data_IF_964780212632
#
_entry.id   IF_964780212632
#
_cell.length_a   1.000
_cell.length_b   1.000
_cell.length_c   1.000
_cell.angle_alpha   90.00
_cell.angle_beta   90.00
_cell.angle_gamma   90.00
#
_symmetry.space_group_name_H-M   'P 1'
#
loop_
_entity.id
_entity.type
_entity.pdbx_description
1 polymer ?
#
# COMPACT_ATOMS: atom_id res chain seq x y z
N UNK A 1 -9.94 -3.53 -5.83
CA UNK A 1 -8.76 -3.27 -6.73
C UNK A 1 -7.60 -3.52 -5.80
N UNK A 2 -6.72 -4.30 -6.35
CA UNK A 2 -5.36 -5.08 -5.68
C UNK A 2 -4.42 -4.38 -6.78
N UNK A 3 -3.50 -3.10 -5.91
CA UNK A 3 -2.36 -2.02 -6.70
C UNK A 3 -1.47 -3.63 -6.62
N UNK A 4 -1.19 -4.39 -7.92
CA UNK A 4 -0.02 -5.14 -8.03
C UNK A 4 0.99 -4.51 -7.95
N UNK A 5 1.95 -4.21 -7.24
CA UNK A 5 3.10 -3.52 -7.18
C UNK A 5 4.91 -4.21 -7.86
N UNK A 6 4.34 -4.96 -8.34
CA UNK A 6 5.48 -5.88 -8.94
C UNK A 6 6.31 -5.82 -10.52
N UNK A 7 5.37 -4.94 -10.95
CA UNK A 7 6.08 -4.29 -12.64
C UNK A 7 6.64 -2.76 -12.29
N UNK A 8 8.26 -2.65 -12.24
CA UNK A 8 8.83 -1.76 -11.55
C UNK A 8 9.54 -1.24 -12.27
N UNK A 9 8.78 -1.06 -13.90
CA UNK A 9 9.36 -0.70 -15.08
C UNK A 9 8.73 0.77 -15.32
N UNK A 10 8.72 1.55 -15.17
CA UNK A 10 8.27 3.20 -14.84
C UNK A 10 7.04 3.24 -14.28
N UNK A 11 6.79 3.46 -13.62
CA UNK A 11 5.03 4.13 -12.65
C UNK A 11 4.75 5.50 -13.33
N UNK A 12 4.05 5.54 -13.98
CA UNK A 12 3.51 6.43 -14.73
C UNK A 12 3.45 7.67 -14.43
N UNK A 13 2.92 8.66 -14.49
CA UNK A 13 3.18 10.41 -13.63
C UNK A 13 2.04 10.05 -12.92
N UNK A 14 0.81 9.62 -13.53
CA UNK A 14 -0.19 8.99 -13.00
C UNK A 14 -0.12 8.23 -11.57
N UNK A 15 0.55 7.38 -11.44
CA UNK A 15 1.18 6.56 -10.26
C UNK A 15 1.53 6.79 -9.44
N UNK A 16 2.38 7.87 -9.80
CA UNK A 16 3.34 8.71 -8.43
C UNK A 16 2.45 10.10 -7.92
N UNK A 17 1.41 10.46 -8.96
CA UNK A 17 0.48 11.58 -8.34
C UNK A 17 -0.81 10.76 -7.24
N UNK A 18 -0.76 9.25 -7.51
CA UNK A 18 -1.51 9.20 -6.77
C UNK A 18 -1.01 8.56 -5.45
N UNK A 19 0.43 8.00 -5.32
CA UNK A 19 1.22 7.29 -4.29
C UNK A 19 1.03 8.76 -3.27
N UNK A 20 2.07 9.68 -4.23
CA UNK A 20 1.82 11.24 -3.74
C UNK A 20 0.94 11.66 -2.76
N UNK A 21 -0.84 11.17 -3.31
CA UNK A 21 -1.91 11.92 -2.82
C UNK A 21 -2.36 11.01 -1.25
N UNK A 22 -1.65 10.15 -1.74
CA UNK A 22 -2.06 8.96 -0.13
C UNK A 22 -1.19 9.58 1.23
N UNK A 23 0.35 10.00 0.46
CA UNK A 23 1.30 10.49 1.76
C UNK A 23 0.93 12.08 2.14
N UNK A 24 0.44 12.63 1.07
CA UNK A 24 -0.20 13.89 1.81
C UNK A 24 -0.26 15.30 0.53
N UNK A 25 0.36 16.37 1.29
CA UNK A 25 0.86 17.31 0.19
C UNK A 25 2.07 17.27 -0.91
N UNK A 26 2.54 18.09 -1.92
CA UNK A 26 3.39 17.86 -2.70
C UNK A 26 4.42 18.44 -1.78
N UNK A 27 4.32 19.54 -1.13
CA UNK A 27 5.62 20.29 0.15
C UNK A 27 6.08 19.25 1.23
N UNK A 28 4.69 18.19 1.89
CA UNK A 28 5.29 17.28 2.51
C UNK A 28 6.01 16.02 2.37
N UNK A 29 5.85 15.35 1.09
CA UNK A 29 6.46 14.84 0.19
C UNK A 29 7.92 15.64 -0.33
N UNK A 30 7.94 16.69 -0.70
CA UNK A 30 9.06 17.16 -0.71
C UNK A 30 9.93 17.08 -0.03
N UNK A 31 9.47 17.93 1.49
CA UNK A 31 10.74 17.49 2.81
C UNK A 31 10.88 16.37 3.08
N UNK A 32 9.93 15.19 2.65
CA UNK A 32 10.26 13.72 3.48
C UNK A 32 11.52 13.14 2.07
N UNK A 33 11.38 13.38 0.94
CA UNK A 33 11.83 13.07 -0.30
C UNK A 33 13.43 13.54 0.05
N UNK A 34 13.38 15.21 0.31
CA UNK A 34 14.54 15.91 0.41
C UNK A 34 14.69 16.87 -0.95
N UNK A 35 13.28 16.98 -1.64
CA UNK A 35 12.91 17.53 -3.13
C UNK A 35 12.51 18.59 -3.22
N UNK A 36 12.57 19.30 -3.99
CA UNK A 36 11.62 20.51 -3.80
C UNK A 36 10.80 20.39 -4.47
N UNK A 37 9.26 20.89 -3.86
CA UNK A 37 7.78 20.94 -4.62
C UNK A 37 7.75 21.33 -5.94
N UNK A 38 8.85 22.30 -6.70
CA UNK A 38 8.34 21.58 -7.98
C UNK A 38 9.15 21.06 -8.26
N UNK A 39 10.37 20.43 -8.29
CA UNK A 39 10.29 18.37 -8.68
C UNK A 39 9.51 17.89 -8.54
N UNK A 40 8.49 17.31 -7.39
CA UNK A 40 7.74 16.89 -7.32
C UNK A 40 6.61 16.96 -8.07
N UNK A 41 6.16 18.45 -8.45
CA UNK A 41 5.00 19.08 -9.47
C UNK A 41 5.60 18.55 -11.08
N UNK A 42 6.78 18.74 -11.41
CA UNK A 42 6.97 18.27 -12.73
C UNK A 42 6.61 16.89 -12.78
N UNK A 43 7.50 15.73 -11.90
CA UNK A 43 6.99 14.65 -12.10
C UNK A 43 5.84 14.08 -12.00
N UNK A 44 4.96 14.76 -11.59
CA UNK A 44 3.57 14.41 -11.38
C UNK A 44 2.87 14.78 -13.20
N UNK A 45 3.66 15.61 -13.64
CA UNK A 45 3.86 15.98 -14.84
C UNK A 45 3.78 15.42 -16.24
N UNK A 46 4.90 14.43 -15.45
CA UNK A 46 5.52 13.19 -16.18
C UNK A 46 7.03 14.38 -17.92
N UNK A 47 7.12 15.72 -17.05
CA UNK A 47 7.95 16.20 -17.34
C UNK A 47 9.62 16.16 -16.81
N UNK A 48 9.67 15.52 -16.05
CA UNK A 48 11.42 15.04 -15.30
C UNK A 48 10.87 13.27 -14.70
N UNK A 49 12.18 12.45 -14.53
CA UNK A 49 12.06 11.70 -13.95
C UNK A 49 13.17 11.72 -12.54
N UNK A 50 12.73 11.31 -11.34
CA UNK A 50 13.47 11.69 -10.11
C UNK A 50 14.47 10.38 -9.99
N UNK A 51 15.11 10.49 -9.04
CA UNK A 51 16.40 9.97 -8.76
C UNK A 51 15.68 8.39 -8.05
N UNK A 52 16.02 7.58 -8.68
CA UNK A 52 15.86 5.75 -8.01
C UNK A 52 15.92 6.21 -6.18
N UNK A 53 16.22 6.32 -5.67
CA UNK A 53 16.76 6.90 -4.13
C UNK A 53 15.41 6.97 -3.53
N UNK A 54 14.78 8.32 -4.39
CA UNK A 54 13.74 9.22 -4.25
C UNK A 54 12.52 8.52 -4.64
N UNK A 55 12.34 7.91 -5.36
CA UNK A 55 11.39 7.06 -5.64
C UNK A 55 11.18 5.54 -4.55
N UNK A 56 12.39 4.76 -4.24
CA UNK A 56 12.57 3.95 -3.28
C UNK A 56 12.22 4.36 -1.82
N UNK A 57 11.89 5.37 -1.53
CA UNK A 57 11.83 5.97 -0.70
C UNK A 57 10.24 7.01 -0.37
N UNK A 58 10.13 6.90 -1.44
CA UNK A 58 8.47 6.90 -1.06
C UNK A 58 7.57 5.78 -1.23
N UNK A 59 7.77 4.93 -1.95
CA UNK A 59 7.28 3.19 -1.79
C UNK A 59 7.23 3.04 -0.62
N UNK A 60 8.57 3.04 0.18
CA UNK A 60 8.99 2.44 1.36
C UNK A 60 7.86 3.40 2.34
N UNK A 61 7.58 4.27 2.11
CA UNK A 61 6.92 5.51 3.18
C UNK A 61 5.57 4.76 2.65
N UNK A 62 4.75 4.50 1.50
CA UNK A 62 3.35 4.29 1.43
C UNK A 62 3.15 2.65 1.85
N UNK A 63 3.99 1.87 1.59
CA UNK A 63 4.63 0.63 2.31
C UNK A 63 3.99 0.82 4.13
N UNK A 64 5.10 1.40 4.22
CA UNK A 64 4.63 1.59 6.04
C UNK A 64 3.26 2.25 6.52
N UNK A 65 2.52 2.92 5.63
CA UNK A 65 0.93 3.29 6.40
C UNK A 65 0.57 1.79 6.26
N UNK A 66 0.29 1.03 4.95
CA UNK A 66 -0.56 0.10 4.87
C UNK A 66 -0.51 -1.02 5.71
N UNK A 67 1.21 -1.44 6.29
CA UNK A 67 1.42 -2.28 6.95
C UNK A 67 1.25 -1.88 8.69
N UNK A 68 1.37 -0.47 8.63
CA UNK A 68 0.86 -0.33 10.46
C UNK A 68 -0.84 -0.09 10.40
N UNK A 69 -1.90 -0.84 9.69
CA UNK A 69 -3.04 -1.25 9.78
C UNK A 69 -2.90 -2.40 10.40
N UNK A 70 -3.20 -3.08 11.59
CA UNK A 70 -3.05 -4.17 11.75
C UNK A 70 -4.58 -4.66 11.75
N UNK A 71 -4.74 -6.09 10.80
CA UNK A 71 -5.80 -6.89 10.81
C UNK A 71 -6.67 -6.46 11.69
N UNK A 72 -8.02 -5.79 11.04
CA UNK A 72 -9.12 -5.35 12.14
C UNK A 72 -9.42 -7.11 12.57
N UNK A 73 -8.57 -7.45 13.59
CA UNK A 73 -9.73 -8.66 14.44
C UNK A 73 -11.16 -8.85 14.66
N UNK A 74 -11.35 -9.27 12.96
CA UNK A 74 -12.90 -9.76 13.41
C UNK A 74 -12.96 -10.98 14.21
N UNK A 75 -13.18 -10.72 15.36
CA UNK A 75 -13.83 -11.88 16.24
C UNK A 75 -15.14 -12.12 15.43
N UNK A 76 -14.64 -13.65 14.71
CA UNK A 76 -16.11 -14.69 13.82
C UNK A 76 -16.07 -15.16 15.40
N UNK A 77 -17.24 -15.17 16.51
CA UNK A 77 -17.59 -15.90 17.40
C UNK A 77 -17.37 -17.42 16.51
N UNK A 78 -16.65 -18.43 16.72
CA UNK A 78 -17.19 -19.54 15.92
C UNK A 78 -18.49 -20.30 16.85
N UNK A 79 -19.50 -20.75 15.77
CA UNK A 79 -20.11 -21.59 16.20
C UNK A 79 -19.83 -22.45 17.05
N UNK A 80 -20.13 -22.45 18.72
CA UNK A 80 -20.01 -23.75 19.43
C UNK A 80 -20.86 -24.40 19.09
N UNK A 81 -20.54 -25.99 19.14
CA UNK A 81 -21.28 -26.80 18.92
C UNK A 81 -20.73 -28.39 18.51
N UNK A 82 -20.22 -28.86 19.15
CA UNK A 82 -19.61 -29.79 18.94
C UNK A 82 -20.95 -31.12 19.47
N UNK A 83 -21.30 -31.85 18.87
CA UNK A 83 -21.80 -32.98 19.12
C UNK A 83 -21.75 -34.54 18.52
N UNK A 84 -20.81 -34.84 18.42
CA UNK A 84 -19.96 -36.28 18.32
C UNK A 84 -21.06 -37.14 17.86
N UNK A 85 -20.79 -38.11 16.94
CA UNK A 85 -20.58 -39.50 16.61
C UNK A 85 -21.23 -40.36 17.77
N UNK A 86 -21.84 -41.27 17.91
CA UNK A 86 -21.01 -42.71 16.66
C UNK A 86 -21.75 -43.49 15.80
N UNK A 87 -21.60 -43.72 15.13
CA UNK A 87 -21.88 -45.53 14.43
C UNK A 87 -21.85 -46.25 15.29
N UNK A 88 -22.92 -47.07 15.30
CA UNK A 88 -23.07 -48.55 15.52
C UNK A 88 -24.86 -48.82 14.97
N UNK A 89 -25.06 -49.73 14.28
CA UNK A 89 -24.96 -51.14 13.90
C UNK A 89 -26.39 -52.42 13.82
N UNK A 90 -25.75 -53.12 12.96
CA UNK A 90 -26.94 -54.16 13.02
C UNK A 90 -27.68 -54.71 13.90
N UNK A 91 -29.21 -54.92 13.55
CA UNK A 91 -30.25 -55.99 13.94
C UNK A 91 -31.40 -55.59 12.91
#
# INVERSE_FOLDING_TARGET
MTIDLHEWSEISAKGYLLLRKLLGSQGEVAQLLGLTTATICLRERGKIQIKREAWLALVALCREMFDSVPPTSICVESPDGSSGGPEAGHG
#
